data_IF_657098962618
#
_entry.id   IF_657098962618
#
_cell.length_a   1.000
_cell.length_b   1.000
_cell.length_c   1.000
_cell.angle_alpha   90.00
_cell.angle_beta   90.00
_cell.angle_gamma   90.00
#
_symmetry.space_group_name_H-M   'P 1'
#
loop_
_entity.id
_entity.type
_entity.pdbx_description
1 polymer ?
#
# COMPACT_ATOMS: atom_id res chain seq x y z
N UNK A 1 -35.69 -67.14 -34.57
CA UNK A 1 -34.96 -66.41 -34.66
C UNK A 1 -35.06 -65.25 -34.20
N UNK A 2 -34.81 -64.97 -32.72
CA UNK A 2 -34.91 -64.18 -32.40
C UNK A 2 -33.45 -62.76 -32.37
N UNK A 3 -33.52 -61.81 -32.83
CA UNK A 3 -32.03 -60.96 -33.09
C UNK A 3 -33.14 -59.81 -31.38
N UNK A 4 -31.78 -59.82 -31.13
CA UNK A 4 -31.95 -59.03 -29.59
C UNK A 4 -30.73 -58.07 -30.07
N UNK A 5 -31.42 -56.67 -29.95
CA UNK A 5 -31.25 -55.06 -29.98
C UNK A 5 -30.43 -54.67 -28.88
N UNK A 6 -29.14 -54.90 -28.61
CA UNK A 6 -28.48 -54.38 -27.37
C UNK A 6 -28.60 -52.51 -27.65
N UNK A 7 -28.79 -52.16 -26.91
CA UNK A 7 -29.23 -50.53 -26.76
C UNK A 7 -28.06 -50.07 -26.20
N UNK A 8 -27.02 -49.56 -26.67
CA UNK A 8 -25.68 -48.32 -25.84
C UNK A 8 -26.51 -47.37 -25.40
N UNK A 9 -25.89 -47.34 -24.08
CA UNK A 9 -26.95 -46.27 -22.71
C UNK A 9 -25.29 -45.26 -23.17
N UNK A 10 -25.03 -44.85 -23.94
CA UNK A 10 -23.65 -43.61 -23.70
C UNK A 10 -24.15 -42.51 -22.50
N UNK A 11 -23.73 -42.94 -21.39
CA UNK A 11 -23.09 -42.08 -20.38
C UNK A 11 -22.66 -41.02 -20.54
N UNK A 12 -23.17 -39.67 -20.36
CA UNK A 12 -22.82 -38.14 -20.85
C UNK A 12 -22.28 -37.83 -19.57
N UNK A 13 -20.73 -37.95 -19.17
CA UNK A 13 -19.47 -37.62 -18.70
C UNK A 13 -19.72 -36.13 -18.71
N UNK A 14 -20.48 -35.58 -17.68
CA UNK A 14 -20.41 -34.18 -17.42
C UNK A 14 -18.66 -33.62 -16.69
N UNK A 15 -17.82 -33.19 -18.02
CA UNK A 15 -16.85 -32.86 -17.01
C UNK A 15 -16.64 -31.67 -16.42
N UNK A 16 -16.88 -31.96 -14.94
CA UNK A 16 -16.86 -31.29 -13.88
C UNK A 16 -15.77 -30.43 -14.38
N UNK A 17 -15.89 -28.89 -13.99
CA UNK A 17 -15.27 -27.86 -14.24
C UNK A 17 -13.83 -28.36 -13.35
N UNK A 18 -12.97 -29.07 -13.63
CA UNK A 18 -11.72 -29.26 -12.78
C UNK A 18 -11.41 -27.70 -12.33
N UNK A 19 -11.12 -27.32 -11.17
CA UNK A 19 -11.05 -26.05 -10.38
C UNK A 19 -9.00 -25.95 -10.85
N UNK A 20 -9.28 -25.45 -11.95
CA UNK A 20 -7.93 -24.66 -12.25
C UNK A 20 -7.30 -24.27 -11.52
N UNK A 21 -6.16 -25.17 -10.77
CA UNK A 21 -5.54 -24.68 -9.61
C UNK A 21 -4.38 -23.51 -10.52
N UNK A 22 -4.58 -22.09 -9.72
CA UNK A 22 -3.78 -21.32 -9.99
C UNK A 22 -2.53 -21.47 -9.81
N UNK A 23 -1.74 -20.95 -10.83
CA UNK A 23 -0.79 -21.05 -11.57
C UNK A 23 0.27 -20.73 -10.57
N UNK A 24 0.84 -21.23 -9.43
CA UNK A 24 2.05 -20.79 -8.45
C UNK A 24 3.46 -20.03 -9.14
N UNK A 25 3.69 -20.18 -10.47
CA UNK A 25 5.08 -19.81 -10.68
C UNK A 25 5.84 -18.28 -10.08
N UNK A 26 6.66 -18.07 -9.78
CA UNK A 26 7.35 -17.31 -9.18
C UNK A 26 8.38 -16.57 -10.10
N UNK A 27 8.84 -15.54 -10.32
CA UNK A 27 9.81 -14.59 -10.53
C UNK A 27 11.15 -14.68 -9.62
N UNK A 28 12.60 -14.75 -10.07
CA UNK A 28 13.11 -14.26 -8.86
C UNK A 28 13.73 -12.88 -9.54
N UNK A 29 14.78 -12.06 -8.35
CA UNK A 29 15.49 -10.56 -8.30
C UNK A 29 16.08 -11.00 -9.54
N UNK A 30 16.10 -10.04 -10.42
CA UNK A 30 17.48 -9.52 -11.18
C UNK A 30 18.94 -9.35 -10.59
N UNK A 31 19.09 -10.19 -11.10
CA UNK A 31 20.41 -10.54 -10.59
C UNK A 31 21.58 -9.04 -11.09
N UNK A 32 22.23 -9.09 -9.92
CA UNK A 32 23.14 -7.79 -10.33
C UNK A 32 24.58 -7.98 -9.04
N UNK A 33 25.55 -7.14 -9.30
CA UNK A 33 26.98 -6.75 -7.75
C UNK A 33 26.12 -6.78 -6.68
N UNK A 34 24.95 -6.08 -6.64
CA UNK A 34 24.29 -5.20 -5.48
C UNK A 34 23.62 -6.10 -4.35
N UNK A 35 23.27 -7.32 -5.20
CA UNK A 35 22.46 -8.42 -4.45
C UNK A 35 22.53 -8.83 -3.37
N UNK A 36 21.81 -8.89 -2.43
CA UNK A 36 22.04 -8.81 -0.84
C UNK A 36 22.69 -7.68 -0.05
N UNK A 37 23.32 -6.58 -0.60
CA UNK A 37 24.16 -5.54 0.47
C UNK A 37 23.17 -4.61 1.30
N UNK A 38 22.03 -4.42 0.91
CA UNK A 38 21.16 -4.05 2.50
C UNK A 38 21.56 -4.93 3.41
N UNK A 39 21.36 -6.21 3.34
CA UNK A 39 21.60 -7.54 4.32
C UNK A 39 22.83 -7.39 5.21
N UNK A 40 24.07 -7.24 4.65
CA UNK A 40 25.46 -7.09 4.59
C UNK A 40 25.90 -5.81 5.27
N UNK A 41 25.46 -4.77 4.12
CA UNK A 41 25.71 -3.22 5.06
C UNK A 41 25.06 -2.96 6.45
N UNK A 42 23.81 -2.92 6.06
CA UNK A 42 23.18 -2.37 6.82
C UNK A 42 21.50 -3.47 7.66
N UNK A 43 22.36 -4.65 8.38
CA UNK A 43 22.15 -5.53 8.96
C UNK A 43 20.84 -5.34 9.65
N UNK A 44 21.02 -4.36 10.86
CA UNK A 44 20.33 -4.09 11.45
C UNK A 44 18.80 -3.84 10.92
N UNK A 45 18.45 -2.90 9.56
CA UNK A 45 17.96 -2.40 9.32
C UNK A 45 17.42 -3.26 8.32
N UNK A 46 17.68 -4.25 7.92
CA UNK A 46 17.23 -5.27 6.84
C UNK A 46 16.46 -6.08 7.92
N UNK A 47 16.89 -6.43 9.33
CA UNK A 47 16.09 -7.06 10.38
C UNK A 47 14.77 -6.53 10.87
N UNK A 48 14.76 -5.42 10.79
CA UNK A 48 13.46 -4.77 11.37
C UNK A 48 12.29 -4.40 9.98
N UNK A 49 13.30 -4.68 8.74
CA UNK A 49 11.93 -4.51 7.35
C UNK A 49 11.65 -5.99 7.03
N UNK A 50 12.26 -7.10 8.06
CA UNK A 50 12.11 -8.57 7.88
C UNK A 50 10.91 -9.00 8.73
N UNK A 51 10.93 -7.98 10.28
CA UNK A 51 9.88 -7.77 11.25
C UNK A 51 8.38 -7.16 10.93
N UNK A 52 8.45 -6.17 10.00
CA UNK A 52 7.45 -5.19 9.69
C UNK A 52 6.93 -6.39 8.37
N UNK A 53 7.01 -6.94 7.63
CA UNK A 53 6.47 -7.75 6.72
C UNK A 53 6.24 -9.31 7.72
N UNK A 54 6.76 -9.88 8.17
CA UNK A 54 6.46 -10.44 9.24
C UNK A 54 4.84 -10.18 9.34
N UNK A 55 5.16 -8.94 10.18
CA UNK A 55 3.27 -8.48 10.75
C UNK A 55 2.62 -8.17 9.58
N UNK A 56 2.70 -7.65 8.44
CA UNK A 56 1.88 -7.73 7.30
C UNK A 56 1.42 -8.72 6.98
N UNK A 57 2.13 -10.25 6.90
CA UNK A 57 1.91 -11.61 6.23
C UNK A 57 1.20 -12.07 7.50
N UNK A 58 0.85 -11.97 8.77
CA UNK A 58 0.25 -12.48 9.69
C UNK A 58 -1.28 -12.01 10.13
N UNK A 59 -1.25 -10.75 9.45
CA UNK A 59 -2.47 -9.55 9.58
C UNK A 59 -3.80 -10.40 8.91
N UNK A 60 -2.98 -10.40 7.52
CA UNK A 60 -4.17 -11.47 6.30
C UNK A 60 -4.92 -12.44 7.15
N UNK A 61 -4.17 -13.26 7.60
CA UNK A 61 -4.71 -14.30 8.46
C UNK A 61 -5.54 -14.28 9.54
N UNK A 62 -5.18 -13.39 9.86
CA UNK A 62 -5.81 -12.66 11.43
C UNK A 62 -7.53 -12.37 11.19
N UNK A 63 -7.76 -11.29 9.87
CA UNK A 63 -8.61 -10.68 9.23
C UNK A 63 -9.43 -11.91 9.20
N UNK A 64 -8.84 -12.84 8.40
CA UNK A 64 -9.46 -13.75 7.54
C UNK A 64 -10.17 -15.00 8.34
N UNK A 65 -9.83 -15.13 9.30
CA UNK A 65 -10.12 -16.41 10.26
C UNK A 65 -10.58 -15.65 12.19
N UNK A 66 -10.37 -14.57 12.05
CA UNK A 66 -11.39 -14.10 13.08
C UNK A 66 -12.59 -13.46 13.01
N UNK A 67 -13.32 -14.18 13.66
CA UNK A 67 -14.62 -13.00 13.51
C UNK A 67 -14.66 -12.04 14.11
N UNK A 68 -15.33 -10.36 13.77
CA UNK A 68 -15.65 -9.04 13.75
C UNK A 68 -15.60 -8.94 15.60
N UNK A 69 -16.89 -9.79 16.06
CA UNK A 69 -16.59 -9.88 17.88
C UNK A 69 -15.63 -9.85 18.66
N UNK A 70 -14.16 -10.46 17.66
CA UNK A 70 -13.27 -10.63 18.70
C UNK A 70 -12.01 -9.61 18.19
N UNK A 71 -12.53 -8.50 17.17
CA UNK A 71 -11.73 -7.43 16.41
C UNK A 71 -10.45 -7.01 17.80
N UNK A 72 -11.46 -5.84 18.93
CA UNK A 72 -10.64 -5.63 19.75
C UNK A 72 -9.81 -6.53 20.77
N UNK A 73 -10.05 -7.21 21.09
CA UNK A 73 -8.83 -8.41 21.80
C UNK A 73 -7.92 -8.53 20.77
N UNK A 74 -8.04 -9.42 19.37
CA UNK A 74 -7.26 -9.11 18.55
C UNK A 74 -6.59 -8.25 18.03
N UNK A 75 -6.61 -6.94 17.77
CA UNK A 75 -5.87 -5.75 18.08
C UNK A 75 -4.72 -5.66 18.78
N UNK A 76 -5.35 -5.71 20.18
CA UNK A 76 -4.40 -5.78 20.99
C UNK A 76 -3.34 -7.01 21.35
N UNK A 77 -3.76 -8.24 21.32
CA UNK A 77 -3.04 -9.01 21.37
C UNK A 77 -1.56 -9.28 19.92
N UNK A 78 -2.36 -8.67 19.08
CA UNK A 78 -1.47 -8.81 17.77
C UNK A 78 -0.69 -7.69 17.81
N UNK A 79 -0.91 -6.45 18.27
CA UNK A 79 -0.11 -5.49 17.68
C UNK A 79 0.96 -5.72 19.13
N UNK A 80 0.80 -6.47 20.27
CA UNK A 80 1.74 -6.88 21.23
C UNK A 80 2.96 -7.84 20.65
N UNK A 81 2.22 -8.27 19.74
CA UNK A 81 3.45 -9.45 18.99
C UNK A 81 3.97 -9.29 18.17
N UNK A 82 3.38 -8.16 16.71
CA UNK A 82 4.12 -7.33 16.22
C UNK A 82 5.11 -6.47 16.63
N UNK A 83 5.16 -5.86 17.83
CA UNK A 83 6.66 -5.16 18.44
C UNK A 83 7.29 -6.00 19.23
N UNK A 84 6.82 -7.40 19.45
CA UNK A 84 7.62 -8.53 20.40
C UNK A 84 8.68 -8.69 19.21
N UNK A 85 8.27 -9.00 17.78
CA UNK A 85 8.89 -9.31 16.84
C UNK A 85 9.53 -8.38 16.38
N UNK A 86 9.37 -6.93 16.11
CA UNK A 86 10.45 -6.06 15.73
C UNK A 86 11.22 -5.35 17.04
N UNK A 87 11.01 -5.79 18.42
CA UNK A 87 12.25 -5.98 19.17
C UNK A 87 13.19 -6.97 19.30
N UNK A 88 12.73 -8.21 18.97
CA UNK A 88 13.53 -9.47 18.60
C UNK A 88 13.27 -10.07 16.76
N UNK A 89 13.91 -9.16 16.00
CA UNK A 89 13.57 -9.37 14.75
C UNK A 89 14.20 -10.66 13.73
N UNK A 90 13.59 -11.11 12.78
CA UNK A 90 14.20 -12.46 12.47
C UNK A 90 15.86 -12.22 11.73
N UNK A 91 16.30 -13.37 11.86
CA UNK A 91 17.99 -12.87 11.39
C UNK A 91 17.74 -12.84 9.48
N UNK A 92 16.46 -13.35 8.60
CA UNK A 92 16.56 -13.66 7.57
C UNK A 92 14.87 -13.31 6.96
N UNK A 93 14.14 -12.59 6.34
CA UNK A 93 13.25 -12.39 6.16
C UNK A 93 12.47 -13.74 5.44
N UNK A 94 11.86 -14.41 5.99
CA UNK A 94 10.86 -15.31 5.27
C UNK A 94 9.47 -14.85 4.32
N UNK A 95 9.32 -15.83 3.56
CA UNK A 95 8.30 -15.59 2.47
C UNK A 95 7.41 -15.17 2.87
N UNK A 96 6.43 -14.10 2.93
CA UNK A 96 4.79 -13.83 3.48
C UNK A 96 4.24 -15.15 3.48
N UNK A 97 3.87 -15.75 2.79
CA UNK A 97 3.63 -17.39 2.62
C UNK A 97 3.43 -17.61 3.75
N UNK A 98 4.99 -17.45 4.74
CA UNK A 98 4.96 -18.41 5.28
C UNK A 98 4.06 -18.44 7.18
N UNK A 99 3.75 -17.15 7.01
CA UNK A 99 3.02 -16.49 8.15
C UNK A 99 1.65 -16.35 7.62
N UNK A 100 1.34 -16.35 6.58
CA UNK A 100 -0.22 -15.72 6.19
C UNK A 100 -0.61 -16.82 5.35
N UNK A 101 -0.45 -18.54 5.69
CA UNK A 101 -0.50 -19.59 4.80
C UNK A 101 -2.20 -19.77 4.06
N UNK A 102 -3.41 -19.49 4.83
CA UNK A 102 -4.89 -19.73 4.83
C UNK A 102 -4.93 -18.21 3.81
N UNK A 103 -4.40 -17.43 4.27
CA UNK A 103 -5.36 -16.24 2.46
C UNK A 103 -4.04 -16.37 1.35
N UNK A 104 -2.73 -17.05 1.39
CA UNK A 104 -1.95 -17.79 0.32
C UNK A 104 -2.48 -18.62 -0.08
N UNK A 105 -3.06 -19.48 0.33
CA UNK A 105 -4.01 -20.78 -0.66
C UNK A 105 -5.43 -20.35 -1.16
N UNK A 106 -5.68 -18.98 -0.68
CA UNK A 106 -7.13 -18.80 -0.90
C UNK A 106 -7.26 -17.66 -2.44
N UNK A 107 -6.13 -16.53 -1.96
CA UNK A 107 -6.22 -15.23 -2.51
C UNK A 107 -4.78 -14.96 -2.90
N UNK A 108 -4.12 -16.02 -3.71
CA UNK A 108 -2.77 -16.73 -4.35
C UNK A 108 -2.04 -15.37 -4.86
N UNK A 109 -3.02 -14.46 -6.05
CA UNK A 109 -2.50 -13.33 -6.49
C UNK A 109 -2.36 -11.98 -5.71
N UNK A 110 -2.75 -11.70 -4.33
CA UNK A 110 -2.35 -10.86 -3.54
C UNK A 110 -1.05 -11.20 -2.90
N UNK A 111 -0.32 -12.27 -2.56
CA UNK A 111 0.48 -12.40 -1.90
C UNK A 111 2.28 -12.47 -3.51
N UNK A 112 1.40 -13.18 -4.48
CA UNK A 112 2.31 -12.95 -6.12
C UNK A 112 2.80 -11.55 -6.12
N UNK A 113 1.88 -10.60 -5.92
CA UNK A 113 1.85 -8.78 -5.89
C UNK A 113 2.27 -8.32 -5.04
N UNK A 114 2.22 -8.74 -3.37
CA UNK A 114 3.48 -8.35 -2.69
C UNK A 114 4.28 -8.76 -2.37
N UNK A 115 4.78 -9.66 -2.91
CA UNK A 115 6.14 -10.64 -2.62
C UNK A 115 7.15 -10.14 -3.95
N UNK A 116 6.61 -9.62 -5.14
CA UNK A 116 7.16 -9.09 -6.47
C UNK A 116 7.55 -7.77 -5.82
N UNK A 117 6.85 -7.27 -5.12
CA UNK A 117 7.29 -6.12 -4.85
C UNK A 117 8.07 -5.53 -3.99
N UNK A 118 7.87 -6.70 -2.59
CA UNK A 118 9.13 -6.48 -1.50
C UNK A 118 10.82 -6.62 -2.31
N UNK A 119 10.56 -7.67 -2.90
CA UNK A 119 11.70 -7.97 -4.10
C UNK A 119 12.02 -6.89 -4.46
N UNK A 120 11.45 -6.28 -5.29
CA UNK A 120 11.45 -4.33 -6.37
C UNK A 120 12.11 -3.59 -5.28
N UNK A 121 11.61 -3.79 -3.90
CA UNK A 121 12.51 -2.84 -2.87
C UNK A 121 13.77 -3.21 -2.24
N UNK A 122 13.59 -4.25 -1.79
CA UNK A 122 15.04 -4.92 -1.11
C UNK A 122 15.73 -4.91 -2.76
N UNK A 123 15.72 -4.97 -3.81
CA UNK A 123 16.87 -4.69 -4.91
C UNK A 123 17.17 -3.23 -4.58
N UNK A 124 16.09 -2.65 -4.48
CA UNK A 124 16.56 -0.87 -4.64
C UNK A 124 17.33 -0.60 -3.44
N UNK A 125 16.95 -0.94 -1.85
CA UNK A 125 17.98 -1.28 -0.88
C UNK A 125 19.30 -1.56 -1.32
N UNK A 126 19.21 -2.72 -2.10
CA UNK A 126 20.80 -3.52 -2.08
C UNK A 126 21.38 -2.29 -2.66
N UNK A 127 20.76 -1.88 -4.47
CA UNK A 127 21.43 -0.79 -5.08
C UNK A 127 22.23 0.21 -4.46
N UNK A 128 21.60 0.89 -3.81
CA UNK A 128 22.16 2.05 -2.68
C UNK A 128 22.84 1.48 -1.65
N UNK A 129 22.79 0.73 -1.35
CA UNK A 129 23.88 -0.41 -0.27
C UNK A 129 25.16 -0.65 -1.29
N UNK A 130 25.44 -1.00 -2.17
CA UNK A 130 26.41 -1.50 -2.97
C UNK A 130 27.60 -0.54 -3.20
N UNK A 131 28.82 -0.59 -2.14
CA UNK A 131 29.70 0.59 -2.32
C UNK A 131 30.18 0.50 -3.60
N UNK A 132 30.26 -0.33 -4.12
CA UNK A 132 31.21 -0.41 -5.52
C UNK A 132 30.82 -0.02 -6.71
N UNK A 133 29.51 0.36 -6.47
CA UNK A 133 28.71 0.81 -7.58
C UNK A 133 28.56 2.35 -7.19
N UNK A 134 29.19 3.30 -7.87
CA UNK A 134 29.88 4.80 -8.07
C UNK A 134 28.31 5.78 -7.73
N UNK A 135 28.29 6.26 -6.71
CA UNK A 135 27.58 7.07 -6.85
C UNK A 135 26.20 7.74 -8.08
N UNK A 136 26.86 8.37 -9.08
CA UNK A 136 26.19 8.55 -10.33
C UNK A 136 25.70 7.38 -11.13
N UNK A 137 26.59 6.16 -10.61
CA UNK A 137 25.88 4.79 -11.25
C UNK A 137 24.51 4.39 -10.36
N UNK A 138 24.14 4.98 -9.42
CA UNK A 138 23.06 4.39 -9.10
C UNK A 138 21.70 4.23 -9.81
N UNK A 139 21.52 5.40 -9.97
CA UNK A 139 20.10 5.61 -10.34
C UNK A 139 20.34 4.91 -12.04
N UNK A 140 21.37 4.39 -12.69
CA UNK A 140 21.06 3.74 -13.87
C UNK A 140 20.98 2.12 -13.57
N UNK A 141 21.27 1.86 -12.35
CA UNK A 141 20.70 0.78 -11.61
C UNK A 141 19.02 0.47 -11.19
N UNK A 142 19.05 1.58 -10.37
CA UNK A 142 17.94 1.43 -10.20
C UNK A 142 16.64 1.68 -10.97
N UNK A 143 17.16 2.48 -12.21
CA UNK A 143 16.16 2.35 -13.70
C UNK A 143 16.19 1.15 -14.17
N UNK A 144 17.49 0.21 -14.00
CA UNK A 144 17.20 -1.20 -14.60
C UNK A 144 16.68 -2.08 -13.98
N UNK A 145 16.11 -2.20 -12.56
CA UNK A 145 15.53 -3.30 -11.66
C UNK A 145 14.25 -2.11 -11.38
N UNK A 146 13.45 -1.15 -11.76
CA UNK A 146 11.97 -0.55 -12.30
C UNK A 146 12.14 -1.36 -13.60
N UNK A 147 12.35 -1.70 -14.89
CA UNK A 147 12.58 -1.91 -15.92
C UNK A 147 11.83 -3.73 -15.79
N UNK A 148 12.80 -4.24 -14.93
CA UNK A 148 12.77 -5.65 -14.70
C UNK A 148 11.36 -5.94 -14.11
N UNK A 149 11.33 -5.01 -12.99
CA UNK A 149 9.82 -5.27 -12.51
C UNK A 149 8.72 -5.23 -12.88
N UNK A 150 8.63 -4.01 -13.96
CA UNK A 150 7.38 -3.79 -14.85
C UNK A 150 7.52 -4.83 -15.89
N UNK A 151 8.33 -5.59 -16.70
CA UNK A 151 8.52 -6.07 -18.03
C UNK A 151 8.27 -7.44 -17.60
N UNK A 152 9.00 -8.18 -16.33
CA UNK A 152 9.25 -9.61 -16.20
C UNK A 152 8.07 -10.62 -15.63
N UNK A 153 7.10 -9.86 -14.90
CA UNK A 153 6.01 -10.62 -14.12
C UNK A 153 4.61 -10.04 -14.55
N UNK A 154 3.62 -10.83 -14.75
CA UNK A 154 2.23 -10.07 -14.89
C UNK A 154 1.36 -9.42 -14.30
N UNK A 155 2.20 -8.89 -12.78
CA UNK A 155 0.67 -8.58 -11.99
C UNK A 155 2.02 -7.01 -10.93
N UNK A 156 2.75 -6.34 -11.63
CA UNK A 156 3.34 -5.37 -11.39
C UNK A 156 2.37 -4.43 -11.01
N UNK A 157 3.06 -3.83 -9.78
CA UNK A 157 2.04 -2.50 -9.43
C UNK A 157 2.74 -1.28 -10.11
N UNK A 158 1.63 -0.36 -10.44
CA UNK A 158 1.49 1.26 -10.86
C UNK A 158 3.02 1.93 -10.80
N UNK A 159 3.24 2.21 -11.66
CA UNK A 159 4.51 3.84 -11.27
C UNK A 159 3.87 4.96 -11.31
N UNK A 160 2.10 4.99 -11.67
CA UNK A 160 1.46 5.98 -11.06
C UNK A 160 1.46 6.65 -10.14
N UNK A 161 1.38 8.22 -9.80
CA UNK A 161 0.84 8.66 -8.62
C UNK A 161 0.07 7.65 -7.87
N UNK A 162 -0.12 7.57 -6.47
CA UNK A 162 -1.27 6.49 -6.00
C UNK A 162 -2.73 7.41 -6.01
N UNK A 163 -2.31 8.77 -6.18
CA UNK A 163 -3.20 9.75 -6.56
C UNK A 163 -4.23 8.79 -7.85
N UNK A 164 -3.98 8.26 -9.04
CA UNK A 164 -4.66 7.99 -9.91
C UNK A 164 -5.31 6.77 -9.49
N UNK A 165 -4.21 5.73 -9.07
CA UNK A 165 -4.54 4.47 -8.99
C UNK A 165 -5.47 4.24 -7.78
N UNK A 166 -5.49 4.69 -6.61
CA UNK A 166 -6.85 4.70 -6.23
C UNK A 166 -8.02 5.30 -6.23
N UNK A 167 -8.13 5.97 -7.66
CA UNK A 167 -9.32 6.21 -8.30
C UNK A 167 -9.62 5.18 -9.29
N UNK A 168 -8.32 4.73 -9.54
CA UNK A 168 -9.12 2.91 -10.60
C UNK A 168 -9.43 2.45 -9.72
N UNK A 169 -9.26 2.04 -8.39
CA UNK A 169 -9.56 1.31 -7.55
C UNK A 169 -10.86 1.31 -6.53
N UNK A 170 -11.29 2.75 -6.64
CA UNK A 170 -12.68 2.79 -6.36
C UNK A 170 -13.42 2.56 -5.21
N UNK A 171 -12.82 2.23 -4.28
CA UNK A 171 -12.92 1.87 -3.08
C UNK A 171 -13.78 2.39 -2.09
N UNK A 172 -13.82 4.13 -2.12
CA UNK A 172 -14.15 4.18 -1.00
C UNK A 172 -15.59 4.36 -0.87
N UNK A 173 -16.43 4.06 -1.28
CA UNK A 173 -17.71 3.80 -1.22
C UNK A 173 -18.27 2.16 -0.90
N UNK A 174 -17.13 1.16 -1.04
CA UNK A 174 -17.01 0.18 -0.80
C UNK A 174 -17.42 -0.27 0.67
N UNK A 175 -18.31 -1.19 1.08
CA UNK A 175 -18.90 -1.34 2.56
C UNK A 175 -17.57 -1.85 3.28
N UNK A 176 -16.77 -2.19 2.67
CA UNK A 176 -15.41 -2.36 3.54
C UNK A 176 -14.39 -1.20 4.06
N UNK A 177 -15.11 -0.38 2.97
CA UNK A 177 -13.98 0.69 3.18
C UNK A 177 -13.79 1.54 4.82
N UNK A 178 -12.21 1.75 5.25
CA UNK A 178 -12.15 1.94 6.30
C UNK A 178 -12.35 0.69 7.86
N UNK A 179 -12.88 -0.08 7.76
CA UNK A 179 -13.10 -1.06 9.08
C UNK A 179 -12.09 -1.16 8.98
N UNK A 180 -10.02 -1.46 8.69
CA UNK A 180 -9.82 -2.38 9.63
C UNK A 180 -8.67 -0.98 10.33
N UNK A 181 -9.23 0.26 9.53
CA UNK A 181 -8.51 1.57 10.94
C UNK A 181 -9.32 1.94 12.06
N UNK A 182 -11.04 1.32 11.96
CA UNK A 182 -11.79 1.42 12.86
C UNK A 182 -11.34 0.73 13.83
N UNK A 183 -11.71 -0.53 13.57
CA UNK A 183 -11.59 -1.55 14.40
C UNK A 183 -10.26 -2.33 15.00
N UNK A 184 -9.82 -2.05 14.02
CA UNK A 184 -8.11 -2.58 14.66
C UNK A 184 -7.39 -1.18 14.30
N UNK A 185 -7.46 -0.03 15.16
CA UNK A 185 -6.84 1.04 15.36
C UNK A 185 -5.05 0.64 15.65
N UNK A 186 -4.61 -0.45 16.81
CA UNK A 186 -3.40 -0.42 17.14
C UNK A 186 -2.91 -0.90 16.15
N UNK A 187 -3.28 -2.33 15.15
CA UNK A 187 -2.33 -3.16 14.33
C UNK A 187 -1.99 -2.23 13.14
N UNK A 188 -3.41 -1.08 12.70
CA UNK A 188 -3.06 0.16 12.00
C UNK A 188 -2.25 0.86 12.05
N UNK A 189 -2.18 1.80 13.36
CA UNK A 189 -1.26 2.46 13.55
C UNK A 189 0.51 1.88 13.38
N UNK A 190 0.53 0.37 13.60
CA UNK A 190 1.53 -0.16 14.15
C UNK A 190 2.13 -0.49 12.03
N UNK A 191 1.27 -0.33 11.19
CA UNK A 191 1.45 -0.75 9.70
C UNK A 191 1.91 1.12 9.23
N UNK A 192 0.98 1.98 9.53
CA UNK A 192 1.76 3.21 9.52
C UNK A 192 2.87 3.83 9.95
N UNK A 193 3.49 3.45 10.88
CA UNK A 193 4.49 3.58 11.60
C UNK A 193 5.96 2.81 10.60
N UNK A 194 5.29 1.30 10.26
CA UNK A 194 5.83 0.76 9.03
C UNK A 194 6.09 1.21 7.75
N UNK A 195 5.10 2.17 7.33
CA UNK A 195 5.26 2.70 6.82
C UNK A 195 5.73 4.28 6.42
N UNK A 196 5.92 4.65 7.35
CA UNK A 196 7.10 5.81 7.85
C UNK A 196 8.83 5.18 7.34
N UNK A 197 9.01 4.00 8.14
CA UNK A 197 10.05 3.36 8.29
C UNK A 197 10.47 3.03 7.03
N UNK A 198 9.77 2.53 6.01
CA UNK A 198 10.18 2.38 4.75
C UNK A 198 11.29 3.37 3.64
N UNK A 199 10.27 4.13 3.65
CA UNK A 199 10.46 5.54 2.76
C UNK A 199 12.12 6.13 3.71
N UNK A 200 11.98 6.43 4.81
CA UNK A 200 12.55 7.09 5.35
C UNK A 200 13.99 6.57 5.16
N UNK A 201 14.08 5.11 5.65
CA UNK A 201 15.57 4.45 5.06
C UNK A 201 16.20 4.71 3.83
N UNK A 202 15.41 4.88 2.73
CA UNK A 202 15.56 5.42 1.63
C UNK A 202 16.57 6.74 1.67
N UNK A 203 15.23 7.87 2.06
CA UNK A 203 15.91 9.05 2.69
C UNK A 203 17.53 9.45 3.49
N UNK A 204 17.69 8.30 4.58
CA UNK A 204 18.87 8.10 4.85
C UNK A 204 20.06 7.83 4.09
N UNK A 205 19.57 6.60 3.44
CA UNK A 205 20.78 6.57 2.61
C UNK A 205 20.82 7.56 1.47
N UNK A 206 19.74 8.51 0.99
CA UNK A 206 20.01 9.30 -0.05
C UNK A 206 20.92 10.50 0.36
N UNK A 207 20.84 10.70 2.19
CA UNK A 207 21.50 11.97 2.14
C UNK A 207 23.02 10.86 2.92
N UNK A 208 23.44 10.44 3.21
CA UNK A 208 24.46 9.56 3.74
C UNK A 208 25.27 8.81 2.91
N UNK A 209 25.32 8.77 1.60
CA UNK A 209 25.99 8.62 0.33
C UNK A 209 26.35 7.89 0.31
N UNK A 210 27.56 7.24 -0.19
CA UNK A 210 28.08 5.98 -0.61
C UNK A 210 29.22 5.55 0.60
N UNK A 211 29.66 6.03 1.88
CA UNK A 211 30.27 5.71 2.26
C UNK A 211 29.57 5.87 3.96
N UNK A 212 30.74 5.50 4.88
CA UNK A 212 30.17 5.09 5.93
C UNK A 212 29.17 6.38 6.71
N UNK A 213 29.15 7.19 6.02
CA UNK A 213 28.18 8.26 6.34
C UNK A 213 26.76 7.75 6.23
N UNK A 214 26.70 6.58 5.11
CA UNK A 214 25.39 6.04 4.95
C UNK A 214 25.32 5.23 6.10
N UNK A 215 25.94 4.41 6.90
CA UNK A 215 25.67 3.39 8.24
C UNK A 215 25.27 4.30 9.09
N UNK A 216 26.09 5.51 9.51
CA UNK A 216 25.58 6.23 10.19
C UNK A 216 24.03 6.82 10.30
N UNK A 217 23.56 7.65 9.01
CA UNK A 217 22.58 7.71 8.54
C UNK A 217 21.00 7.10 8.78
N UNK A 218 21.83 5.66 8.38
CA UNK A 218 21.00 4.64 8.80
C UNK A 218 20.34 4.05 10.16
N UNK A 219 21.86 4.02 10.75
CA UNK A 219 21.25 3.64 12.53
C UNK A 219 21.21 4.98 13.36
N UNK A 220 21.09 6.32 12.82
CA UNK A 220 20.55 7.17 13.29
C UNK A 220 19.05 7.21 13.26
N UNK A 221 18.53 7.17 12.05
CA UNK A 221 17.21 6.96 11.67
C UNK A 221 15.94 6.27 12.42
N UNK A 222 17.29 4.58 12.66
CA UNK A 222 16.28 3.78 13.42
C UNK A 222 16.53 3.87 14.65
N UNK A 223 16.80 4.62 15.31
CA UNK A 223 17.14 5.53 16.65
C UNK A 223 15.69 6.02 16.93
N UNK A 224 15.34 7.23 16.28
CA UNK A 224 14.18 7.34 16.18
C UNK A 224 13.04 6.97 15.56
N UNK A 225 12.59 5.93 14.97
CA UNK A 225 11.84 5.13 14.72
C UNK A 225 11.75 4.29 15.85
N UNK A 226 12.49 4.10 17.33
CA UNK A 226 12.07 2.92 18.72
C UNK A 226 12.13 4.12 19.15
N UNK A 227 12.26 5.49 19.00
CA UNK A 227 12.87 6.27 20.37
C UNK A 227 11.16 7.24 20.26
N UNK A 228 10.74 7.46 19.04
CA UNK A 228 9.90 8.13 18.80
C UNK A 228 8.40 7.95 17.95
N UNK A 229 8.98 7.00 16.71
CA UNK A 229 7.62 6.69 15.73
C UNK A 229 6.72 5.97 16.68
N UNK A 230 7.45 4.90 17.11
CA UNK A 230 7.01 3.80 17.52
C UNK A 230 5.99 4.04 18.82
N UNK A 231 6.47 5.00 19.52
CA UNK A 231 5.48 5.57 20.59
C UNK A 231 4.42 6.76 20.08
N UNK A 232 4.62 7.18 19.21
CA UNK A 232 3.84 8.45 18.61
C UNK A 232 3.44 7.90 17.11
N UNK A 233 2.77 6.95 17.14
CA UNK A 233 2.63 6.41 15.30
C UNK A 233 1.75 7.44 14.92
N UNK A 234 2.34 7.60 13.42
CA UNK A 234 1.55 8.17 12.55
C UNK A 234 0.12 7.52 12.24
N UNK A 235 -0.87 9.03 12.28
CA UNK A 235 -2.61 8.46 12.50
C UNK A 235 -3.03 8.60 10.66
N UNK A 236 -1.96 8.74 9.58
CA UNK A 236 -2.16 7.81 8.13
C UNK A 236 -0.68 7.47 7.61
N UNK A 237 -0.69 7.05 6.37
CA UNK A 237 -0.11 6.48 5.80
C UNK A 237 0.35 7.60 5.54
N UNK A 238 2.01 7.87 4.93
CA UNK A 238 2.91 9.29 4.57
C UNK A 238 2.84 8.43 3.32
N UNK A 239 3.03 9.41 2.67
CA UNK A 239 3.44 9.09 1.21
C UNK A 239 4.68 9.19 0.69
N UNK A 240 5.59 8.48 -0.16
CA UNK A 240 6.75 8.38 -0.76
C UNK A 240 7.56 9.94 -0.75
N UNK A 241 6.68 10.72 -1.54
CA UNK A 241 6.78 12.42 -1.86
C UNK A 241 7.47 12.64 -0.47
N UNK A 242 6.41 12.60 0.58
CA UNK A 242 6.66 13.60 1.91
C UNK A 242 7.50 12.99 2.65
N UNK A 243 7.94 11.41 2.54
CA UNK A 243 8.82 11.05 3.64
C UNK A 243 9.92 10.68 3.04
N UNK A 244 10.42 10.65 1.63
CA UNK A 244 11.60 10.39 0.90
C UNK A 244 11.31 11.29 -0.16
N UNK A 245 11.69 12.62 -0.35
CA UNK A 245 11.49 13.40 -0.79
C UNK A 245 12.91 13.51 -2.10
N UNK A 246 13.90 12.84 -2.08
CA UNK A 246 15.41 13.18 -2.79
C UNK A 246 14.90 11.55 -3.62
N UNK A 247 14.71 10.69 -2.58
CA UNK A 247 14.67 8.99 -3.49
C UNK A 247 12.73 9.20 -4.50
N UNK A 248 12.57 9.93 -4.23
CA UNK A 248 11.35 10.30 -5.10
C UNK A 248 11.73 10.75 -6.55
N UNK A 249 12.37 11.69 -5.61
CA UNK A 249 13.07 12.67 -7.27
C UNK A 249 14.19 11.66 -8.44
N UNK A 250 14.88 10.93 -7.78
CA UNK A 250 15.62 9.75 -8.13
C UNK A 250 14.83 8.97 -9.04
N UNK A 251 13.94 7.37 -8.71
CA UNK A 251 13.21 7.44 -8.91
C UNK A 251 11.94 7.39 -8.88
N UNK A 252 11.09 8.29 -9.37
CA UNK A 252 9.68 8.58 -8.93
C UNK A 252 8.70 7.33 -9.28
N UNK A 253 9.09 6.22 -10.49
CA UNK A 253 8.62 5.14 -10.07
C UNK A 253 8.49 4.15 -9.42
N UNK A 254 9.72 3.38 -8.66
CA UNK A 254 10.19 3.04 -7.67
C UNK A 254 9.20 4.04 -6.40
N UNK A 255 9.34 4.72 -6.21
CA UNK A 255 8.56 5.67 -4.90
C UNK A 255 7.26 5.42 -5.31
N UNK A 256 6.49 5.74 -6.14
CA UNK A 256 4.91 5.46 -6.56
C UNK A 256 4.27 3.74 -6.05
N UNK A 257 5.47 2.81 -6.77
CA UNK A 257 5.00 1.12 -7.35
C UNK A 257 5.07 1.40 -5.06
N UNK A 258 6.12 1.52 -4.33
CA UNK A 258 5.89 1.49 -3.07
C UNK A 258 4.46 1.97 -2.62
N UNK A 259 4.02 3.26 -2.94
CA UNK A 259 2.49 3.75 -2.63
C UNK A 259 1.95 3.25 -2.62
N UNK A 260 1.63 2.67 -3.78
CA UNK A 260 0.51 1.86 -4.30
C UNK A 260 0.10 0.08 -3.70
N UNK A 261 1.74 -0.52 -3.14
CA UNK A 261 1.81 -1.18 -2.58
C UNK A 261 1.58 -1.35 -1.22
N UNK A 262 1.90 -0.12 -0.44
CA UNK A 262 1.52 0.52 1.01
C UNK A 262 0.08 0.81 1.11
N UNK A 263 -0.61 0.78 0.15
CA UNK A 263 -2.05 1.12 -0.04
C UNK A 263 -2.93 0.04 -0.12
N UNK A 264 -2.35 -1.13 -0.78
CA UNK A 264 -2.77 -2.50 -1.17
C UNK A 264 -3.03 -3.21 -0.10
N UNK A 265 -2.34 -3.32 0.87
CA UNK A 265 -2.07 -4.03 1.99
C UNK A 265 -3.47 -3.17 3.10
N UNK A 266 -3.61 -2.17 3.23
CA UNK A 266 -4.60 -1.59 3.73
C UNK A 266 -5.79 -1.66 3.27
N UNK A 267 -5.60 -1.97 1.83
CA UNK A 267 -7.37 -2.34 0.76
C UNK A 267 -7.55 -3.72 1.40
N UNK A 268 -6.39 -4.24 1.49
CA UNK A 268 -6.41 -6.15 1.41
C UNK A 268 -7.10 -6.17 2.40
N UNK A 269 -6.16 -5.60 4.22
CA UNK A 269 -6.85 -5.34 5.22
C UNK A 269 -8.39 -5.36 5.26
N UNK A 270 -8.65 -4.02 4.71
CA UNK A 270 -10.32 -4.02 4.91
C UNK A 270 -11.23 -4.57 4.30
N UNK A 271 -11.50 -5.73 3.47
CA UNK A 271 -11.83 -6.30 2.51
C UNK A 271 -11.75 -7.84 3.31
N UNK A 272 -10.94 -8.40 3.69
CA UNK A 272 -10.67 -9.46 4.64
C UNK A 272 -11.10 -9.18 5.98
N UNK A 273 -11.21 -7.75 6.67
CA UNK A 273 -11.97 -7.50 7.78
C UNK A 273 -13.64 -7.46 7.20
N UNK A 274 -14.29 -7.13 6.72
CA UNK A 274 -15.60 -6.97 6.30
C UNK A 274 -15.98 -8.74 6.52
N UNK A 275 -16.93 -9.09 7.06
CA UNK A 275 -17.94 -10.04 7.15
C UNK A 275 -18.94 -10.38 6.22
N UNK A 276 -19.05 -9.54 5.81
CA UNK A 276 -20.95 -9.52 4.83
C UNK A 276 -20.58 -10.08 3.55
N UNK A 277 -19.12 -10.48 3.27
CA UNK A 277 -18.84 -11.78 1.76
C UNK A 277 -18.60 -12.96 2.69
N UNK A 278 -18.82 -13.99 1.72
CA UNK A 278 -17.93 -15.02 1.18
C UNK A 278 -16.18 -15.07 1.00
N UNK A 279 -15.65 -16.15 1.18
CA UNK A 279 -14.15 -15.95 0.63
C UNK A 279 -14.12 -15.39 -0.49
N UNK A 280 -14.88 -16.04 -1.82
CA UNK A 280 -15.07 -16.17 -2.85
C UNK A 280 -15.44 -14.91 -3.69
N UNK A 281 -16.03 -14.28 -3.00
CA UNK A 281 -16.35 -12.70 -3.08
C UNK A 281 -15.46 -11.55 -2.62
N UNK A 282 -14.94 -11.91 -1.43
CA UNK A 282 -13.46 -11.26 -1.23
C UNK A 282 -12.06 -11.63 -2.00
N UNK A 283 -12.38 -12.97 -2.75
CA UNK A 283 -11.04 -13.01 -3.32
C UNK A 283 -11.39 -12.42 -4.83
N UNK A 284 -12.62 -12.29 -5.44
CA UNK A 284 -13.37 -11.21 -6.83
C UNK A 284 -12.73 -9.86 -6.55
N UNK A 285 -12.81 -9.46 -5.00
CA UNK A 285 -12.79 -7.91 -5.00
C UNK A 285 -11.23 -7.71 -4.93
N UNK A 286 -10.27 -9.21 -4.22
CA UNK A 286 -9.13 -8.61 -4.29
C UNK A 286 -9.04 -8.47 -5.91
N UNK A 287 -8.93 -9.23 -6.46
CA UNK A 287 -8.23 -9.24 -7.74
C UNK A 287 -8.74 -8.22 -8.67
N UNK A 288 -10.03 -7.26 -8.38
CA UNK A 288 -10.39 -6.37 -8.78
C UNK A 288 -9.34 -5.23 -8.91
N UNK A 289 -9.01 -4.99 -7.09
CA UNK A 289 -8.11 -4.18 -6.51
C UNK A 289 -7.01 -4.35 -7.19
N UNK A 290 -5.97 -5.58 -7.91
CA UNK A 290 -4.89 -6.11 -7.82
C UNK A 290 -5.04 -5.66 -9.06
N UNK A 291 -6.30 -5.78 -9.85
CA UNK A 291 -5.85 -5.72 -11.19
C UNK A 291 -5.80 -3.45 -11.73
N UNK A 292 -6.49 -3.06 -10.86
CA UNK A 292 -7.09 -1.44 -10.62
C UNK A 292 -5.65 -0.90 -10.51
N UNK A 293 -4.95 -1.52 -9.53
CA UNK A 293 -3.73 -0.81 -8.77
C UNK A 293 -1.99 -1.12 -9.70
N UNK A 294 -2.25 -2.11 -10.74
CA UNK A 294 -1.50 -2.97 -11.87
C UNK A 294 -1.02 -1.84 -12.49
N UNK A 295 0.01 -1.62 -13.13
CA UNK A 295 0.61 -1.61 -14.02
C UNK A 295 -0.27 -1.37 -15.28
N UNK A 296 -0.62 -0.08 -15.70
CA UNK A 296 -1.60 0.19 -17.14
C UNK A 296 -0.52 0.85 -18.04
N UNK A 297 -0.19 0.80 -19.37
CA UNK A 297 0.01 1.61 -20.60
C UNK A 297 -0.16 3.13 -19.85
N UNK A 298 0.91 3.89 -20.35
CA UNK A 298 1.00 5.07 -19.81
C UNK A 298 0.63 5.61 -18.74
N UNK A 299 1.51 4.21 -17.44
CA UNK A 299 1.16 5.22 -16.21
C UNK A 299 3.11 5.47 -15.82
N UNK A 300 3.68 5.33 -16.38
CA UNK A 300 4.76 5.68 -16.79
C UNK A 300 4.95 7.17 -16.91
N UNK A 301 4.21 7.89 -17.78
CA UNK A 301 4.04 9.21 -18.20
C UNK A 301 3.64 10.27 -17.36
N UNK A 302 2.97 9.51 -16.24
CA UNK A 302 2.18 9.96 -15.10
C UNK A 302 3.36 10.22 -13.51
N UNK A 303 4.53 9.23 -13.70
CA UNK A 303 5.15 9.10 -12.80
C UNK A 303 5.37 10.50 -12.16
N UNK A 304 5.55 11.58 -13.06
CA UNK A 304 6.43 12.65 -12.15
C UNK A 304 5.35 13.98 -11.79
N UNK A 305 3.96 13.36 -11.97
CA UNK A 305 3.10 14.58 -11.98
C UNK A 305 2.58 14.66 -9.72
N UNK A 306 3.61 14.90 -9.63
CA UNK A 306 3.42 15.13 -8.24
C UNK A 306 4.20 16.25 -7.36
N UNK A 307 4.00 16.91 -6.45
CA UNK A 307 4.63 17.71 -5.50
C UNK A 307 5.45 17.13 -4.56
N UNK A 308 6.65 17.96 -4.29
CA UNK A 308 7.52 17.53 -3.19
C UNK A 308 6.81 18.97 -1.87
N UNK A 309 6.20 18.39 -1.05
CA UNK A 309 5.76 19.20 -0.05
C UNK A 309 7.02 19.35 1.29
N UNK A 310 7.53 18.73 1.38
CA UNK A 310 8.59 18.47 2.31
C UNK A 310 9.87 18.29 1.70
N UNK A 311 10.77 18.93 0.83
CA UNK A 311 11.67 18.69 -0.15
C UNK A 311 13.28 18.63 1.06
N UNK A 312 13.50 19.47 2.05
CA UNK A 312 14.36 19.38 2.76
C UNK A 312 14.56 18.46 4.34
N UNK A 313 13.26 17.40 4.33
CA UNK A 313 12.98 16.40 5.50
C UNK A 313 14.50 15.98 5.63
N UNK A 314 15.00 15.53 7.16
CA UNK A 314 15.38 14.73 7.64
C UNK A 314 15.25 13.57 8.31
N UNK A 315 15.81 11.86 7.54
CA UNK A 315 15.04 11.20 8.81
C UNK A 315 15.39 11.10 10.15
N UNK A 316 16.04 11.62 10.31
CA UNK A 316 16.49 11.46 11.61
C UNK A 316 15.85 12.64 12.80
N UNK A 317 14.50 13.39 12.28
CA UNK A 317 13.87 14.25 13.03
C UNK A 317 12.13 13.70 12.45
N UNK A 318 11.64 13.48 13.88
CA UNK A 318 10.27 13.32 13.67
C UNK A 318 9.18 14.45 13.91
N UNK A 319 9.26 14.93 12.49
CA UNK A 319 8.39 16.69 12.55
C UNK A 319 6.54 15.83 13.31
N UNK A 320 5.79 17.08 13.34
CA UNK A 320 4.63 17.25 13.89
C UNK A 320 4.03 16.77 12.81
N UNK A 321 4.25 17.16 11.51
CA UNK A 321 3.41 17.02 10.44
C UNK A 321 2.90 15.73 10.20
N UNK A 322 4.12 14.96 10.29
CA UNK A 322 3.90 13.56 10.19
C UNK A 322 3.51 12.25 10.92
N UNK A 323 2.91 12.90 12.65
CA UNK A 323 2.15 12.37 13.46
C UNK A 323 0.73 12.73 13.37
N UNK A 324 0.93 13.72 12.19
CA UNK A 324 -0.37 14.12 12.43
C UNK A 324 -1.75 13.47 10.77
N UNK A 325 -3.37 13.38 11.35
CA UNK A 325 -3.61 12.83 10.36
C UNK A 325 -4.05 13.65 9.13
N UNK A 326 -3.32 14.90 8.74
CA UNK A 326 -3.24 15.65 7.63
C UNK A 326 -1.92 15.49 6.96
N UNK A 327 -2.05 16.00 5.61
CA UNK A 327 -1.74 15.45 4.72
C UNK A 327 -1.94 14.78 3.47
N UNK A 328 -0.92 14.51 1.72
CA UNK A 328 -1.37 14.22 1.00
C UNK A 328 -2.32 12.64 0.78
N UNK A 329 -2.28 11.78 1.36
CA UNK A 329 -3.43 10.80 1.78
C UNK A 329 -4.29 11.02 1.97
N UNK A 330 -4.33 12.02 3.12
CA UNK A 330 -6.12 12.79 3.55
C UNK A 330 -6.76 13.89 2.73
N UNK A 331 -5.67 13.86 1.77
CA UNK A 331 -5.95 15.09 0.86
C UNK A 331 -6.29 14.48 -0.40
N UNK A 332 -5.90 13.09 -0.76
CA UNK A 332 -6.13 12.20 -2.01
C UNK A 332 -7.31 12.38 -1.78
N UNK A 333 -7.92 11.74 -0.65
CA UNK A 333 -9.59 10.63 0.07
C UNK A 333 -10.67 11.72 -0.27
N UNK A 334 -10.14 13.01 0.65
CA UNK A 334 -10.92 14.25 0.80
C UNK A 334 -11.12 14.74 -0.93
N UNK A 335 -10.66 14.80 -1.93
CA UNK A 335 -10.76 14.79 -3.15
C UNK A 335 -11.68 13.91 -4.10
N UNK A 336 -11.21 12.31 -4.09
CA UNK A 336 -11.99 11.56 -4.35
C UNK A 336 -13.48 11.70 -3.78
N UNK A 337 -13.96 11.89 -2.55
CA UNK A 337 -15.42 11.88 -2.54
C UNK A 337 -15.62 13.19 -2.56
N UNK A 338 -14.86 14.51 -3.16
CA UNK A 338 -15.40 15.84 -3.39
C UNK A 338 -15.48 15.74 -5.06
N UNK A 339 -15.07 14.82 -5.45
CA UNK A 339 -15.13 14.27 -6.97
C UNK A 339 -16.60 13.25 -7.47
N UNK A 340 -16.68 12.73 -6.14
CA UNK A 340 -17.90 11.40 -6.70
C UNK A 340 -19.49 12.08 -6.08
N UNK A 341 -19.37 13.27 -5.40
CA UNK A 341 -20.40 14.03 -4.46
C UNK A 341 -21.05 14.20 -5.77
N UNK A 342 -21.12 14.86 -6.25
CA UNK A 342 -21.96 15.43 -7.72
C UNK A 342 -23.09 14.56 -7.97
N UNK A 343 -22.43 13.15 -8.12
CA UNK A 343 -22.75 12.05 -8.83
C UNK A 343 -23.95 11.18 -7.67
N UNK A 344 -23.26 11.26 -6.59
CA UNK A 344 -24.00 10.84 -5.57
C UNK A 344 -25.33 11.66 -4.93
N UNK A 345 -24.98 13.02 -4.79
CA UNK A 345 -26.35 13.82 -4.93
C UNK A 345 -26.65 14.75 -6.01
N UNK A 346 -27.76 14.12 -6.77
CA UNK A 346 -28.22 14.98 -8.00
C UNK A 346 -28.65 16.18 -7.29
N UNK A 347 -29.23 16.80 -6.34
CA UNK A 347 -29.72 17.94 -5.84
C UNK A 347 -28.91 18.95 -4.75
N UNK A 348 -27.51 18.51 -5.48
CA UNK A 348 -26.32 19.24 -4.17
C UNK A 348 -26.11 18.79 -3.23
N UNK A 349 -26.06 19.62 -2.33
CA UNK A 349 -25.76 19.50 -0.97
C UNK A 349 -25.46 21.19 -0.19
N UNK A 350 -26.28 21.53 0.63
CA UNK A 350 -25.75 22.66 1.47
C UNK A 350 -24.48 22.93 2.24
N UNK A 351 -23.99 23.74 2.40
CA UNK A 351 -23.23 24.30 3.75
C UNK A 351 -23.04 23.38 4.77
N UNK A 352 -24.03 23.23 5.48
CA UNK A 352 -24.08 22.87 6.66
C UNK A 352 -24.11 21.10 6.63
N UNK A 353 -24.77 20.40 5.24
CA UNK A 353 -24.67 19.39 5.33
C UNK A 353 -23.09 18.54 4.73
N UNK A 354 -22.52 19.75 4.00
CA UNK A 354 -21.32 19.36 3.78
C UNK A 354 -20.34 19.52 4.50
N UNK A 355 -20.30 20.56 5.69
CA UNK A 355 -19.33 20.24 6.84
C UNK A 355 -20.09 19.28 7.91
N UNK A 356 -21.06 18.71 7.83
CA UNK A 356 -21.10 17.52 8.38
C UNK A 356 -20.28 16.22 7.95
N UNK A 357 -20.64 15.99 6.46
CA UNK A 357 -20.48 15.21 5.53
C UNK A 357 -18.55 14.60 5.93
N UNK A 358 -17.73 16.26 5.87
CA UNK A 358 -16.39 16.03 5.92
C UNK A 358 -16.02 16.10 7.23
N UNK A 359 -16.81 16.20 7.98
CA UNK A 359 -16.32 16.00 9.44
C UNK A 359 -16.27 14.30 9.44
N UNK A 360 -17.59 13.57 9.33
CA UNK A 360 -17.35 12.29 9.34
C UNK A 360 -16.45 11.43 8.84
N UNK A 361 -16.27 12.13 7.18
CA UNK A 361 -15.08 11.80 6.57
C UNK A 361 -13.77 11.98 7.30
N UNK A 362 -13.44 12.99 8.42
CA UNK A 362 -11.88 13.64 8.97
C UNK A 362 -11.83 12.66 10.04
N UNK A 363 -12.76 12.04 10.94
CA UNK A 363 -12.64 11.28 12.27
C UNK A 363 -12.75 9.06 11.03
N UNK A 364 -12.97 9.44 9.83
CA UNK A 364 -13.05 7.69 9.30
C UNK A 364 -11.65 7.61 8.95
N UNK A 365 -11.08 9.10 8.82
CA UNK A 365 -9.08 8.94 8.07
C UNK A 365 -8.33 8.93 9.02
N UNK A 366 -9.00 8.53 10.29
CA UNK A 366 -8.11 8.28 11.23
C UNK A 366 -8.48 7.28 11.99
N UNK A 367 -7.32 6.19 12.50
CA UNK A 367 -7.15 5.19 13.54
C UNK A 367 -8.19 5.13 14.60
N UNK A 368 -9.29 4.31 14.55
CA UNK A 368 -10.23 3.94 15.40
C UNK A 368 -11.29 4.97 15.37
N UNK A 369 -12.67 4.55 16.07
CA UNK A 369 -13.51 5.08 15.71
C UNK A 369 -13.48 6.25 17.29
N UNK A 370 -13.91 7.58 16.60
CA UNK A 370 -13.62 8.94 17.72
C UNK A 370 -14.95 9.09 18.13
N UNK A 371 -15.41 10.35 18.97
CA UNK A 371 -16.50 10.55 19.77
C UNK A 371 -16.92 10.89 18.60
N UNK A 372 -18.21 10.65 18.62
CA UNK A 372 -19.02 11.25 17.18
C UNK A 372 -19.30 10.97 16.07
N UNK A 373 -18.14 9.84 15.93
CA UNK A 373 -18.06 8.86 14.89
C UNK A 373 -19.55 8.22 14.48
N UNK A 374 -19.56 8.41 13.18
CA UNK A 374 -20.76 7.18 12.95
C UNK A 374 -19.85 5.85 13.20
N UNK A 375 -20.71 4.68 13.55
CA UNK A 375 -20.23 3.00 13.32
C UNK A 375 -19.95 2.66 11.65
N UNK A 376 -19.01 1.46 11.80
CA UNK A 376 -18.93 1.29 10.74
C UNK A 376 -18.26 1.54 9.70
N UNK A 377 -18.05 0.99 8.24
CA UNK A 377 -17.17 2.13 7.16
C UNK A 377 -17.89 3.58 6.87
N UNK A 378 -16.84 4.04 6.27
CA UNK A 378 -17.41 5.39 5.41
C UNK A 378 -18.85 5.63 4.92
N UNK A 379 -18.70 4.55 3.98
CA UNK A 379 -20.02 4.23 3.30
C UNK A 379 -21.75 4.44 4.19
N UNK A 380 -21.34 3.82 5.80
CA UNK A 380 -22.25 3.68 6.36
C UNK A 380 -22.54 4.79 6.81
N UNK A 381 -21.70 5.34 7.39
CA UNK A 381 -21.69 7.36 7.80
C UNK A 381 -21.75 7.90 6.67
N UNK A 382 -22.01 7.77 5.64
CA UNK A 382 -22.63 8.49 4.99
C UNK A 382 -24.05 8.31 3.86
N UNK A 383 -24.51 7.20 4.48
CA UNK A 383 -25.34 6.84 4.66
C UNK A 383 -26.56 7.11 5.54
N UNK A 384 -26.19 7.30 6.72
CA UNK A 384 -26.87 8.00 7.96
C UNK A 384 -27.09 9.02 7.83
N UNK A 385 -25.98 10.30 7.11
CA UNK A 385 -26.01 10.94 7.42
C UNK A 385 -26.98 11.89 5.92
N UNK A 386 -26.58 11.04 4.57
CA UNK A 386 -27.13 11.66 3.41
C UNK A 386 -28.14 9.66 2.95
N UNK A 387 -29.89 10.11 3.53
CA UNK A 387 -30.34 8.79 3.10
C UNK A 387 -30.62 8.41 1.86
N UNK A 388 -30.68 9.73 0.79
CA UNK A 388 -31.39 9.90 -0.08
C UNK A 388 -30.16 9.57 -1.01
N UNK A 389 -29.03 9.20 -0.68
CA UNK A 389 -27.50 9.46 -1.48
C UNK A 389 -27.71 8.00 -2.64
N UNK A 390 -27.47 8.82 -3.59
CA UNK A 390 -27.47 7.87 -5.01
C UNK A 390 -26.13 6.82 -4.93
N UNK A 391 -25.94 5.48 -4.96
CA UNK A 391 -25.67 4.55 -5.24
C UNK A 391 -25.39 3.85 -6.46
N UNK A 392 -24.83 3.40 -7.18
CA UNK A 392 -24.46 2.11 -8.13
C UNK A 392 -24.57 0.84 -7.53
N UNK A 393 -25.62 0.35 -7.46
CA UNK A 393 -26.12 -1.26 -7.01
C UNK A 393 -24.73 -2.05 -7.53
N UNK A 394 -24.26 -1.85 -8.62
CA UNK A 394 -22.69 -2.91 -9.38
C UNK A 394 -21.36 -2.15 -8.41
N UNK A 395 -21.90 -0.71 -7.61
CA UNK A 395 -20.75 -0.45 -6.86
C UNK A 395 -20.82 -1.07 -5.58
N UNK A 396 -21.30 -1.36 -5.43
CA UNK A 396 -21.64 -1.91 -3.69
C UNK A 396 -21.48 -3.59 -4.00
N UNK A 397 -20.98 -4.40 -5.20
CA UNK A 397 -21.02 -5.73 -5.47
C UNK A 397 -19.47 -5.98 -5.43
N UNK A 398 -19.05 -7.36 -5.07
CA UNK A 398 -17.78 -7.65 -5.01
C UNK A 398 -17.16 -8.30 -6.64
N UNK A 399 -16.46 -7.55 -6.59
CA UNK A 399 -15.30 -7.63 -7.87
C UNK A 399 -15.76 -7.00 -9.12
N UNK A 400 -16.80 -6.29 -8.86
CA UNK A 400 -17.00 -5.21 -9.87
C UNK A 400 -17.09 -3.27 -9.24
N UNK A 401 -16.36 -2.31 -10.02
CA UNK A 401 -15.99 -1.23 -9.72
C UNK A 401 -17.40 -0.26 -10.91
N UNK A 402 -17.68 0.52 -10.18
CA UNK A 402 -18.27 1.85 -10.86
C UNK A 402 -17.72 2.17 -12.11
N UNK A 403 -17.48 2.04 -13.18
CA UNK A 403 -16.50 2.60 -14.06
C UNK A 403 -16.66 4.12 -14.71
N UNK A 404 -18.35 4.58 -14.58
CA UNK A 404 -18.22 5.42 -14.60
C UNK A 404 -17.67 6.96 -13.13
N UNK A 405 -18.33 6.11 -12.21
CA UNK A 405 -17.41 7.06 -10.93
C UNK A 405 -15.71 7.00 -11.03
N UNK A 406 -15.49 5.58 -11.67
CA UNK A 406 -13.44 5.88 -11.83
C UNK A 406 -13.55 6.91 -12.92
N UNK A 407 -14.12 7.14 -13.91
CA UNK A 407 -13.89 8.11 -15.10
C UNK A 407 -13.72 9.54 -14.76
N UNK A 408 -15.22 9.12 -13.48
CA UNK A 408 -15.28 11.12 -12.90
C UNK A 408 -13.99 11.40 -12.17
N UNK A 409 -13.39 10.51 -11.10
CA UNK A 409 -12.55 10.69 -10.25
C UNK A 409 -11.06 10.91 -11.07
N UNK A 410 -11.05 10.06 -12.08
CA UNK A 410 -9.42 10.23 -13.12
C UNK A 410 -9.72 11.88 -14.02
N UNK A 411 -10.96 11.92 -14.14
CA UNK A 411 -11.54 13.29 -15.25
C UNK A 411 -10.74 14.49 -14.17
N UNK A 412 -11.34 14.60 -13.04
CA UNK A 412 -11.10 15.44 -11.73
C UNK A 412 -9.93 15.50 -11.07
N UNK A 413 -9.26 14.39 -11.37
CA UNK A 413 -7.58 14.74 -11.16
C UNK A 413 -6.81 14.63 -12.50
N UNK A 414 -7.18 14.78 -13.87
CA UNK A 414 -6.39 15.08 -15.11
C UNK A 414 -6.97 16.71 -15.03
N UNK A 415 -8.24 17.38 -14.92
CA UNK A 415 -8.20 18.73 -14.74
C UNK A 415 -7.40 19.50 -13.75
N UNK A 416 -6.91 18.93 -12.38
CA UNK A 416 -6.37 19.33 -11.06
C UNK A 416 -4.86 19.65 -11.53
N UNK A 417 -4.18 17.86 -11.79
CA UNK A 417 -3.08 17.85 -12.02
C UNK A 417 -2.21 17.34 -12.96
N UNK A 418 -3.20 17.20 -14.37
CA UNK A 418 -2.59 16.33 -15.54
C UNK A 418 -1.28 17.51 -15.87
N UNK A 419 -2.14 18.80 -15.94
CA UNK A 419 -1.33 19.80 -16.15
C UNK A 419 0.10 20.00 -15.05
N UNK A 420 0.29 19.49 -13.97
CA UNK A 420 1.36 19.26 -13.43
C UNK A 420 2.63 19.60 -14.55
N UNK A 421 3.57 20.64 -13.67
CA UNK A 421 5.39 20.02 -14.42
C UNK A 421 5.92 18.85 -13.82
N UNK A 422 6.22 18.13 -14.66
CA UNK A 422 6.92 16.80 -14.02
C UNK A 422 7.77 17.62 -12.49
N UNK A 423 8.17 16.72 -11.48
CA UNK A 423 8.91 16.94 -10.83
C UNK A 423 10.50 17.03 -11.13
N UNK A 424 11.60 17.66 -10.91
CA UNK A 424 12.66 17.83 -11.32
C UNK A 424 13.31 16.93 -10.62
N UNK A 425 14.46 15.75 -11.57
CA UNK A 425 15.43 14.88 -11.03
C UNK A 425 15.61 15.42 -10.10
N UNK A 426 16.67 14.34 -9.10
CA UNK A 426 18.19 15.28 -8.20
C UNK A 426 18.91 14.61 -8.84
N UNK A 427 20.37 15.35 -9.17
CA UNK A 427 21.51 15.55 -9.14
C UNK A 427 22.03 13.89 -8.16
N UNK A 428 23.28 13.30 -9.03
CA UNK A 428 23.60 12.18 -8.84
C UNK A 428 25.12 12.45 -8.89
N UNK A 429 25.62 13.37 -9.58
CA UNK A 429 26.76 13.60 -9.77
C UNK A 429 27.80 13.94 -8.72
N UNK A 430 27.13 14.54 -7.70
CA UNK A 430 28.12 14.89 -6.57
C UNK A 430 27.35 13.71 -5.17
N UNK A 431 28.14 13.12 -4.63
CA UNK A 431 28.15 12.64 -3.45
C UNK A 431 27.19 13.34 -2.32
N UNK A 432 26.41 13.47 -2.08
CA UNK A 432 25.94 14.11 -0.77
C UNK A 432 26.47 14.20 0.78
N UNK A 433 26.43 15.21 1.12
CA UNK A 433 26.85 15.03 2.56
C UNK A 433 25.52 15.54 3.47
N UNK A 434 25.48 14.53 4.03
CA UNK A 434 23.94 15.18 5.78
C UNK A 434 24.22 16.01 5.60
N UNK A 435 23.30 16.81 6.12
CA UNK A 435 22.49 18.15 6.74
C UNK A 435 23.67 17.67 8.36
N UNK A 436 24.11 19.13 8.69
CA UNK A 436 24.16 19.05 10.53
C UNK A 436 23.08 19.20 11.01
N UNK A 437 22.59 17.97 12.35
CA UNK A 437 21.78 18.67 12.88
C UNK A 437 22.08 19.38 13.80
N UNK A 438 21.17 20.63 13.76
CA UNK A 438 21.05 21.16 14.69
C UNK A 438 21.12 21.07 16.22
N UNK A 439 21.55 20.92 16.73
CA UNK A 439 21.19 20.83 18.82
C UNK A 439 20.30 21.89 18.89
N UNK A 440 19.04 20.87 19.01
CA UNK A 440 17.38 20.91 20.00
C UNK A 440 17.56 21.16 21.17
#
# INVERSE_FOLDING_TARGET
MICATVGLIIAGISWSHAAFSDQRNMVSYLRGPYNIDFFYRHNAAFRISAAIHFAHAKQHDILQLTPAICCRDMDVSTDVEYLHCLYNPPRTEPTMEYYGPYVAQSIFNLYRAIDWTHMHHEQTYDILSERSIPWHEKKQWTDRAVEYYLETFDIPRSPAPLDVTMRRAAIMMKPYFTLFRNYYPRSNNFFYAAHWWHPVIYEAMMLGGNDEEQESMVMQTDVIYFSQVLENRPLRMLLSREAMPRYSRLSPESANIFDNLHMLHGIAYDILAYEGWSLEQKKAEMERVIRAMSYQPGDRDLARKFIIPHPDMDPRVYYDWMQSGEGDMTRIMREMLDEMMPHMMQGGMDEQMRGRVFRQFAMKMRPGIEQGESEGSLHDALKKLMPDMQMSHEAMEPGVADAKMVEMMLEGWREKYGNLPDVAPISMDVDPMPPVLQDE
#
